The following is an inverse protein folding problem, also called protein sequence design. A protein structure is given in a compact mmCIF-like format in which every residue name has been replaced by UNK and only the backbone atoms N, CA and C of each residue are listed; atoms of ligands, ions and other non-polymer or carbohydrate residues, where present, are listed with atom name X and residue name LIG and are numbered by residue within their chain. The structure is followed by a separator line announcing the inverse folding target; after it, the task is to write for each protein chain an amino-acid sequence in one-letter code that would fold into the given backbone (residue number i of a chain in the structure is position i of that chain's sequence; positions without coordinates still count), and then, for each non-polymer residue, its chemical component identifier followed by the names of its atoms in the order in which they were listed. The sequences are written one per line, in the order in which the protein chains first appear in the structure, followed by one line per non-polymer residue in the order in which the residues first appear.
data_IF_499512120628
#
_entry.id   IF_499512120628
#
_cell.length_a   1.000
_cell.length_b   1.000
_cell.length_c   1.000
_cell.angle_alpha   90.00
_cell.angle_beta   90.00
_cell.angle_gamma   90.00
#
_symmetry.space_group_name_H-M   'P 1'
#
loop_
_entity.id
_entity.type
_entity.pdbx_description
1 polymer ?
#
# COMPACT_ATOMS: atom_id res chain seq x y z
N UNK A 1 13.63 2.17 -35.46
CA UNK A 1 12.33 1.53 -34.92
C UNK A 1 11.91 2.56 -33.35
N UNK A 2 10.65 2.86 -33.29
CA UNK A 2 10.61 4.13 -32.13
C UNK A 2 10.00 3.42 -30.80
N UNK A 3 11.11 3.22 -29.62
CA UNK A 3 10.38 2.96 -28.84
C UNK A 3 9.65 3.80 -27.86
N UNK A 4 8.70 2.94 -27.37
CA UNK A 4 7.35 3.61 -26.46
C UNK A 4 7.90 3.56 -25.21
N UNK A 5 7.98 4.41 -24.37
CA UNK A 5 8.08 4.49 -23.35
C UNK A 5 6.49 4.80 -22.35
N UNK A 6 6.27 3.26 -21.56
CA UNK A 6 5.13 3.44 -21.19
C UNK A 6 5.15 4.41 -20.02
N UNK A 7 4.78 5.55 -19.97
CA UNK A 7 4.94 6.29 -18.56
C UNK A 7 3.74 5.93 -17.92
N UNK A 8 3.55 5.20 -16.97
CA UNK A 8 1.76 5.29 -15.98
C UNK A 8 1.91 7.09 -15.09
N UNK A 9 1.22 8.03 -15.57
CA UNK A 9 1.04 8.42 -15.49
C UNK A 9 -0.39 9.17 -14.96
N UNK A 10 -0.54 8.97 -13.48
CA UNK A 10 -1.49 9.02 -13.02
C UNK A 10 -1.99 10.52 -13.10
N UNK A 11 -2.98 10.72 -13.77
CA UNK A 11 -3.32 12.41 -14.31
C UNK A 11 -4.86 12.15 -13.63
N UNK A 12 -4.73 13.26 -12.31
CA UNK A 12 -5.85 13.75 -11.71
C UNK A 12 -6.49 14.13 -13.06
N UNK A 13 -7.62 14.02 -13.72
CA UNK A 13 -8.61 14.97 -14.19
C UNK A 13 -9.07 16.04 -13.88
N UNK A 14 -8.56 16.98 -13.36
CA UNK A 14 -9.27 18.34 -13.44
C UNK A 14 -10.37 18.41 -14.88
N UNK A 15 -11.75 18.86 -14.39
CA UNK A 15 -12.58 19.56 -15.16
C UNK A 15 -13.10 20.35 -14.29
N UNK A 16 -12.62 22.08 -14.78
CA UNK A 16 -12.88 22.93 -14.67
C UNK A 16 -14.39 23.43 -15.06
N UNK A 17 -15.28 23.77 -14.02
CA UNK A 17 -16.48 24.36 -14.27
C UNK A 17 -16.94 25.62 -13.47
N UNK A 18 -16.66 26.65 -14.16
CA UNK A 18 -16.72 28.04 -13.22
C UNK A 18 -18.68 28.21 -13.75
N UNK A 19 -18.69 28.60 -12.04
CA UNK A 19 -20.30 29.00 -11.33
C UNK A 19 -19.83 30.17 -10.59
N UNK A 20 -20.91 30.95 -11.07
CA UNK A 20 -20.66 32.51 -9.93
C UNK A 20 -21.72 32.29 -8.46
N UNK A 21 -21.12 33.10 -7.59
CA UNK A 21 -21.76 33.21 -6.24
C UNK A 21 -23.01 34.12 -5.92
N UNK A 22 -24.01 32.87 -5.51
CA UNK A 22 -24.95 33.38 -5.29
C UNK A 22 -25.20 33.54 -3.44
N UNK A 23 -25.05 34.69 -2.52
CA UNK A 23 -25.27 34.84 -0.92
C UNK A 23 -26.33 34.47 -0.22
N UNK A 24 -26.43 33.00 0.32
CA UNK A 24 -27.35 33.04 1.32
C UNK A 24 -26.78 32.42 2.78
N UNK A 25 -27.06 33.36 3.61
CA UNK A 25 -26.83 33.35 5.24
C UNK A 25 -27.54 31.66 5.96
N UNK A 26 -27.03 31.05 6.00
CA UNK A 26 -28.04 30.24 7.24
C UNK A 26 -26.97 30.07 8.05
N UNK A 27 -27.80 30.12 9.01
CA UNK A 27 -27.17 29.56 10.37
C UNK A 27 -26.43 28.03 11.22
N UNK A 28 -25.85 27.74 12.04
CA UNK A 28 -25.50 26.51 12.05
C UNK A 28 -26.30 25.51 13.04
N UNK A 29 -26.19 24.38 12.97
CA UNK A 29 -26.96 23.22 13.81
C UNK A 29 -26.80 23.36 14.96
N UNK A 30 -27.04 22.52 16.18
CA UNK A 30 -26.43 23.02 17.05
C UNK A 30 -26.37 21.25 17.46
N UNK A 31 -25.33 20.78 17.85
CA UNK A 31 -24.38 20.10 18.29
C UNK A 31 -24.97 19.38 19.57
N UNK A 32 -25.84 18.27 19.56
CA UNK A 32 -25.85 17.50 20.56
C UNK A 32 -24.54 16.57 21.37
N UNK A 33 -24.27 17.60 22.30
CA UNK A 33 -23.15 16.44 23.55
C UNK A 33 -23.72 15.69 24.33
N UNK A 34 -23.95 14.16 23.79
CA UNK A 34 -23.62 13.68 24.61
C UNK A 34 -22.39 12.46 24.48
N UNK A 35 -21.63 12.29 25.47
CA UNK A 35 -20.67 11.37 25.32
C UNK A 35 -20.54 10.17 25.61
N UNK A 36 -20.46 9.04 24.92
CA UNK A 36 -20.60 8.04 24.65
C UNK A 36 -19.16 7.33 25.64
N UNK A 37 -20.22 6.06 26.61
CA UNK A 37 -19.60 6.13 28.00
C UNK A 37 -17.50 5.27 27.46
N UNK A 38 -16.94 5.20 28.11
CA UNK A 38 -15.67 4.54 27.86
C UNK A 38 -15.77 2.88 28.06
N UNK A 39 -15.36 2.19 26.72
CA UNK A 39 -15.57 0.62 26.48
C UNK A 39 -14.19 0.09 26.84
N UNK A 40 -13.64 0.27 27.94
CA UNK A 40 -12.55 -0.53 28.12
C UNK A 40 -11.83 -1.11 27.07
N UNK A 41 -10.58 -0.92 26.54
CA UNK A 41 -9.45 -1.83 25.47
C UNK A 41 -9.51 -2.75 25.88
N UNK A 42 -10.29 -3.44 24.77
CA UNK A 42 -9.84 -5.39 24.78
C UNK A 42 -8.77 -4.91 24.04
N UNK A 43 -7.55 -5.88 24.25
CA UNK A 43 -6.45 -6.33 24.11
C UNK A 43 -6.02 -6.75 22.69
N UNK A 44 -6.58 -5.72 21.41
CA UNK A 44 -6.34 -6.50 20.07
C UNK A 44 -4.88 -6.31 19.77
N UNK A 45 -4.92 -7.45 18.45
CA UNK A 45 -3.91 -7.63 17.96
C UNK A 45 -2.79 -6.25 17.62
N UNK A 46 -1.77 -5.84 17.28
CA UNK A 46 -1.33 -5.07 16.89
C UNK A 46 -1.70 -4.41 15.39
N UNK A 47 -2.05 -3.26 15.21
CA UNK A 47 -2.35 -2.64 14.10
C UNK A 47 -1.11 -2.50 13.00
N UNK A 48 -1.52 -3.57 12.13
CA UNK A 48 -0.66 -3.69 10.53
C UNK A 48 -0.85 -2.54 9.64
N UNK A 49 0.12 -2.38 8.87
CA UNK A 49 -0.11 -1.19 7.48
C UNK A 49 0.16 -2.15 6.41
N UNK A 50 -0.96 -1.59 5.78
CA UNK A 50 -0.39 -2.81 4.25
C UNK A 50 0.47 -2.10 3.39
N UNK A 51 1.29 -0.88 3.49
CA UNK A 51 2.74 -0.79 2.74
C UNK A 51 3.89 -1.75 3.25
N UNK A 52 4.87 -2.22 2.48
CA UNK A 52 5.50 -3.27 2.60
C UNK A 52 4.91 -4.32 2.59
N UNK A 53 6.26 -5.31 3.01
CA UNK A 53 6.33 -6.79 2.39
C UNK A 53 5.69 -7.57 4.25
N UNK A 54 5.86 -6.87 4.83
CA UNK A 54 5.60 -7.87 6.04
C UNK A 54 3.97 -8.46 6.65
N UNK A 55 3.13 -7.42 5.78
CA UNK A 55 1.95 -7.95 5.57
C UNK A 55 1.33 -8.95 5.21
N UNK A 56 1.84 -9.67 4.11
CA UNK A 56 1.24 -10.64 3.00
C UNK A 56 1.97 -12.34 3.32
N UNK A 57 2.96 -12.18 4.58
CA UNK A 57 3.18 -13.70 4.89
C UNK A 57 3.89 -13.57 6.35
N UNK A 58 4.74 -15.02 6.91
CA UNK A 58 5.40 -14.78 7.68
C UNK A 58 6.55 -15.41 7.71
N UNK A 59 7.27 -16.16 8.27
CA UNK A 59 8.93 -16.73 8.42
C UNK A 59 8.63 -18.10 7.41
N UNK A 60 7.32 -18.61 6.78
CA UNK A 60 7.70 -19.66 5.95
C UNK A 60 6.80 -18.73 4.44
N UNK A 61 6.76 -18.29 4.66
CA UNK A 61 6.37 -17.46 3.45
C UNK A 61 5.69 -16.52 2.72
N UNK A 62 5.29 -15.92 1.62
CA UNK A 62 4.40 -14.65 1.60
C UNK A 62 3.43 -15.50 0.23
N UNK A 63 2.28 -14.38 0.52
CA UNK A 63 0.90 -14.10 -0.42
C UNK A 63 1.06 -13.44 -1.42
N UNK A 64 0.74 -13.52 -2.48
CA UNK A 64 1.01 -12.10 -3.51
C UNK A 64 0.14 -12.49 -4.68
N UNK A 65 -0.42 -11.71 -5.69
CA UNK A 65 -1.57 -12.16 -7.03
C UNK A 65 -0.72 -11.48 -8.11
N UNK A 66 -0.53 -12.69 -8.94
CA UNK A 66 0.23 -12.00 -10.25
C UNK A 66 -1.22 -11.85 -11.45
N UNK A 67 -0.68 -11.12 -11.97
CA UNK A 67 -1.97 -11.04 -12.93
C UNK A 67 -1.56 -11.31 -14.54
N UNK A 68 -2.70 -12.46 -14.94
CA UNK A 68 -2.11 -13.35 -16.16
C UNK A 68 -2.67 -12.69 -17.27
N UNK A 69 -3.27 -11.92 -17.28
CA UNK A 69 -4.42 -10.96 -17.79
C UNK A 69 -4.48 -9.43 -17.12
N UNK A 70 -5.02 -8.44 -17.94
CA UNK A 70 -4.83 -7.21 -17.56
C UNK A 70 -6.46 -7.14 -16.24
N UNK A 71 -6.90 -8.02 -16.61
CA UNK A 71 -8.69 -8.21 -15.71
C UNK A 71 -8.87 -10.13 -14.95
N UNK A 72 -7.28 -10.49 -15.05
CA UNK A 72 -7.07 -11.76 -14.55
C UNK A 72 -5.86 -12.03 -13.67
N UNK A 73 -6.05 -12.50 -12.30
CA UNK A 73 -4.99 -12.96 -11.63
C UNK A 73 -4.93 -13.94 -11.39
N UNK A 74 -3.82 -14.92 -11.40
CA UNK A 74 -3.60 -15.74 -10.12
C UNK A 74 -2.71 -15.71 -8.90
N UNK A 75 -3.52 -15.95 -7.92
CA UNK A 75 -3.14 -16.00 -6.63
C UNK A 75 -2.31 -17.37 -5.88
N UNK A 76 -1.26 -15.96 -5.40
CA UNK A 76 0.09 -17.13 -5.41
C UNK A 76 0.89 -17.18 -4.41
N UNK A 77 1.72 -18.45 -3.76
CA UNK A 77 1.93 -18.78 -2.42
C UNK A 77 3.59 -19.44 -2.51
N UNK A 78 4.62 -17.87 -2.05
CA UNK A 78 5.99 -18.49 -2.03
C UNK A 78 6.30 -19.17 -1.21
N UNK A 79 6.88 -20.38 -0.63
CA UNK A 79 7.30 -21.05 -0.06
C UNK A 79 8.53 -21.08 0.21
N UNK A 80 9.55 -20.31 1.03
CA UNK A 80 10.64 -20.45 1.59
C UNK A 80 11.03 -21.92 1.61
N UNK A 81 10.88 -22.62 2.43
CA UNK A 81 11.50 -23.56 2.68
C UNK A 81 11.85 -24.60 1.66
N UNK A 82 11.15 -24.48 0.45
CA UNK A 82 11.02 -25.46 -0.67
C UNK A 82 11.37 -24.80 -1.75
N UNK A 83 11.88 -23.34 -1.63
CA UNK A 83 11.94 -22.36 -2.76
C UNK A 83 10.95 -22.67 -4.30
N UNK A 84 9.52 -22.96 -3.70
CA UNK A 84 8.32 -22.92 -4.83
C UNK A 84 7.46 -21.65 -4.64
N UNK A 85 6.99 -21.16 -6.21
CA UNK A 85 6.30 -20.65 -6.16
C UNK A 85 4.79 -21.10 -6.58
N UNK A 86 3.80 -21.46 -6.23
CA UNK A 86 2.64 -22.28 -6.13
C UNK A 86 1.77 -21.44 -6.49
N UNK A 87 0.57 -21.62 -7.24
CA UNK A 87 -1.04 -21.27 -7.33
C UNK A 87 -1.78 -21.70 -6.01
N UNK A 88 -2.43 -20.70 -5.56
CA UNK A 88 -3.28 -21.01 -4.24
C UNK A 88 -4.57 -22.06 -4.48
N UNK A 89 -4.08 -23.56 -5.25
CA UNK A 89 -5.13 -23.95 -5.15
C UNK A 89 -4.94 -25.94 -4.67
N UNK A 90 -5.92 -26.59 -4.77
CA UNK A 90 -5.39 -28.11 -3.86
C UNK A 90 -5.56 -29.12 -4.86
N UNK A 91 -5.87 -28.46 -6.25
CA UNK A 91 -5.63 -29.40 -7.31
C UNK A 91 -4.53 -29.42 -8.24
N UNK A 92 -3.63 -29.77 -7.67
CA UNK A 92 -2.67 -30.38 -9.03
C UNK A 92 -2.65 -30.38 -10.09
N UNK A 93 -3.97 -31.05 -10.44
CA UNK A 93 -4.07 -30.89 -11.93
C UNK A 93 -5.06 -29.74 -12.76
N UNK A 94 -5.17 -28.92 -11.87
CA UNK A 94 -6.14 -27.38 -12.20
C UNK A 94 -5.03 -26.58 -13.42
N UNK A 95 -5.52 -26.63 -14.41
CA UNK A 95 -4.99 -25.35 -15.00
C UNK A 95 -4.59 -24.06 -14.97
N UNK A 96 -5.61 -23.34 -13.91
CA UNK A 96 -5.62 -22.49 -13.12
C UNK A 96 -6.11 -21.30 -13.75
N UNK A 97 -6.92 -21.09 -14.81
CA UNK A 97 -7.49 -20.27 -15.88
C UNK A 97 -8.82 -20.04 -15.85
N UNK A 98 -9.61 -21.16 -14.97
CA UNK A 98 -11.32 -20.21 -15.03
C UNK A 98 -11.34 -20.60 -12.95
N UNK A 99 -12.48 -19.95 -12.84
CA UNK A 99 -13.88 -19.49 -12.03
C UNK A 99 -13.54 -21.14 -11.25
N UNK A 100 -13.76 -21.84 -11.56
CA UNK A 100 -13.25 -23.64 -11.00
C UNK A 100 -12.15 -23.63 -10.46
N UNK A 101 -11.17 -23.02 -10.49
CA UNK A 101 -9.91 -23.12 -10.19
C UNK A 101 -9.59 -21.71 -8.43
N UNK A 102 -9.57 -22.45 -7.35
CA UNK A 102 -9.05 -21.41 -6.34
C UNK A 102 -8.85 -19.85 -6.01
N UNK A 103 -7.11 -20.49 -6.36
CA UNK A 103 -6.47 -18.91 -7.04
C UNK A 103 -6.90 -18.54 -8.82
N UNK A 104 -7.63 -18.73 -9.50
CA UNK A 104 -8.14 -17.79 -10.11
C UNK A 104 -9.19 -16.65 -9.93
N UNK A 105 -8.46 -15.30 -10.16
CA UNK A 105 -9.65 -14.08 -9.98
C UNK A 105 -9.76 -13.27 -10.66
N UNK A 106 -10.94 -13.16 -11.38
CA UNK A 106 -11.25 -11.99 -11.80
C UNK A 106 -11.37 -10.77 -11.19
N UNK A 107 -10.62 -9.96 -11.76
CA UNK A 107 -9.94 -8.98 -11.17
C UNK A 107 -10.29 -7.33 -11.75
N UNK A 108 -11.11 -6.76 -12.45
CA UNK A 108 -10.75 -6.41 -13.72
C UNK A 108 -9.85 -4.57 -13.30
N UNK A 109 -9.00 -4.48 -14.04
CA UNK A 109 -8.03 -3.62 -13.76
C UNK A 109 -6.87 -3.29 -12.70
N UNK A 110 -7.49 -4.36 -11.40
CA UNK A 110 -6.57 -4.57 -10.13
C UNK A 110 -6.59 -5.86 -9.15
N UNK A 111 -5.87 -6.45 -9.22
CA UNK A 111 -5.45 -7.17 -8.42
C UNK A 111 -5.82 -7.20 -6.96
N UNK A 112 -6.05 -8.29 -6.29
CA UNK A 112 -6.37 -8.10 -4.97
C UNK A 112 -5.36 -8.20 -3.98
N UNK A 113 -5.11 -7.45 -3.34
CA UNK A 113 -3.81 -8.14 -1.99
C UNK A 113 -4.28 -9.02 -1.66
N UNK A 114 -3.82 -9.76 -1.11
CA UNK A 114 -4.08 -10.88 0.12
C UNK A 114 -3.16 -10.76 1.42
N UNK A 115 -4.17 -11.09 2.54
CA UNK A 115 -3.59 -10.83 3.81
C UNK A 115 -3.59 -11.98 4.59
N UNK A 116 -2.85 -12.45 5.29
CA UNK A 116 -3.13 -13.62 6.33
C UNK A 116 -3.73 -12.81 7.52
N UNK A 117 -4.67 -13.49 7.76
CA UNK A 117 -5.67 -13.19 9.31
C UNK A 117 -6.06 -14.35 10.21
N UNK A 118 -5.81 -14.88 11.09
CA UNK A 118 -5.91 -15.58 11.88
C UNK A 118 -6.52 -17.01 11.40
N UNK A 119 -5.42 -17.14 10.34
CA UNK A 119 -5.23 -18.61 9.82
C UNK A 119 -6.61 -18.55 8.37
N UNK A 120 -6.80 -17.74 8.78
CA UNK A 120 -7.78 -17.47 7.02
C UNK A 120 -6.94 -16.72 6.19
N UNK A 121 -7.09 -16.01 4.47
CA UNK A 121 -6.84 -15.20 3.59
C UNK A 121 -8.03 -13.99 3.70
N UNK A 122 -7.54 -12.88 3.83
CA UNK A 122 -8.19 -11.78 3.54
C UNK A 122 -8.12 -11.33 2.31
N UNK A 123 -9.30 -11.66 1.01
CA UNK A 123 -8.89 -11.15 -0.13
C UNK A 123 -9.43 -9.67 -0.12
N UNK A 124 -8.78 -8.15 -0.28
CA UNK A 124 -9.36 -7.08 -0.65
C UNK A 124 -9.21 -6.70 -2.21
N UNK A 125 -10.19 -6.70 -2.93
CA UNK A 125 -10.78 -5.98 -3.99
C UNK A 125 -11.02 -4.35 -4.18
N UNK A 126 -10.07 -3.96 -4.90
CA UNK A 126 -9.95 -2.22 -4.72
C UNK A 126 -11.33 -1.65 -5.34
N UNK A 127 -11.89 -2.31 -6.24
CA UNK A 127 -13.20 -2.48 -7.57
C UNK A 127 -12.12 -1.31 -8.53
N UNK A 128 -12.75 -1.31 -9.60
CA UNK A 128 -13.01 -0.44 -10.70
C UNK A 128 -14.57 0.16 -11.54
N UNK A 129 -14.92 0.25 -10.49
CA UNK A 129 -16.52 1.78 -10.91
C UNK A 129 -17.12 1.73 -12.14
N UNK A 130 -15.74 2.36 -13.22
CA UNK A 130 -15.79 2.60 -13.93
C UNK A 130 -16.26 1.62 -15.44
N UNK A 131 -16.18 0.04 -15.11
CA UNK A 131 -16.63 -0.96 -15.88
C UNK A 131 -17.21 -2.14 -15.26
N UNK A 132 -18.43 -1.48 -13.97
CA UNK A 132 -19.19 -2.17 -13.21
C UNK A 132 -20.34 -3.03 -14.66
N UNK A 133 -20.68 -2.05 -15.53
CA UNK A 133 -21.73 -2.41 -16.50
C UNK A 133 -20.55 -3.73 -17.31
N UNK A 134 -19.54 -3.86 -17.71
CA UNK A 134 -19.38 -4.81 -18.73
C UNK A 134 -18.69 -6.22 -17.23
N UNK A 135 -18.18 -6.24 -15.87
CA UNK A 135 -17.86 -6.83 -15.05
C UNK A 135 -18.71 -7.34 -14.13
N UNK A 136 -19.71 -6.02 -13.70
CA UNK A 136 -20.80 -6.96 -12.68
C UNK A 136 -20.09 -6.51 -11.80
N UNK A 137 -20.21 -7.91 -10.66
CA UNK A 137 -20.10 -7.53 -9.12
C UNK A 137 -18.34 -7.68 -8.86
N UNK A 138 -17.82 -8.00 -10.14
CA UNK A 138 -16.37 -8.55 -9.87
C UNK A 138 -15.93 -6.87 -10.03
N UNK A 139 -16.18 -5.61 -10.66
CA UNK A 139 -15.89 -4.29 -10.54
C UNK A 139 -15.95 -4.53 -9.32
N UNK A 140 -17.01 -4.44 -8.52
CA UNK A 140 -17.19 -4.04 -7.38
C UNK A 140 -15.74 -4.07 -6.10
N UNK A 141 -15.98 -2.82 -5.16
CA UNK A 141 -15.06 -3.14 -4.11
C UNK A 141 -15.50 -3.88 -3.14
N UNK A 142 -14.68 -4.83 -2.58
CA UNK A 142 -15.22 -5.91 -1.95
C UNK A 142 -14.51 -6.80 -0.86
N UNK A 143 -14.10 -7.48 -0.27
CA UNK A 143 -13.92 -8.29 0.91
C UNK A 143 -14.04 -9.49 0.87
N UNK A 144 -13.46 -10.53 1.12
CA UNK A 144 -14.18 -12.33 1.35
C UNK A 144 -12.71 -12.58 2.08
N UNK A 145 -13.32 -13.83 3.05
CA UNK A 145 -12.39 -14.35 4.03
C UNK A 145 -12.32 -15.91 2.90
N UNK A 146 -11.37 -16.30 2.59
CA UNK A 146 -10.63 -17.56 2.24
C UNK A 146 -10.20 -18.48 3.02
N UNK A 147 -9.71 -19.80 2.85
CA UNK A 147 -9.06 -20.61 3.75
C UNK A 147 -7.81 -20.41 3.32
N UNK A 148 -6.64 -21.30 3.74
CA UNK A 148 -5.20 -21.16 3.86
C UNK A 148 -5.16 -21.94 1.79
N UNK A 149 -5.94 -22.88 1.22
CA UNK A 149 -5.53 -23.00 -0.24
C UNK A 149 -6.43 -22.15 -1.15
N UNK A 150 -7.00 -20.93 -0.82
CA UNK A 150 -7.70 -20.08 -1.53
C UNK A 150 -9.06 -20.18 -1.89
N UNK A 151 -10.11 -21.56 -1.03
CA UNK A 151 -10.85 -22.09 -1.18
C UNK A 151 -11.97 -20.85 -0.35
N UNK A 152 -12.74 -20.59 -0.64
CA UNK A 152 -14.05 -18.82 -0.65
C UNK A 152 -14.95 -19.99 0.68
N UNK A 153 -14.37 -19.05 1.68
CA UNK A 153 -15.02 -19.16 2.77
C UNK A 153 -16.85 -18.14 2.68
N UNK A 154 -16.46 -16.93 2.93
CA UNK A 154 -17.15 -16.29 3.13
C UNK A 154 -17.76 -14.89 2.58
N UNK A 155 -17.88 -13.88 1.67
CA UNK A 155 -17.83 -12.56 1.53
C UNK A 155 -18.49 -11.91 2.69
N UNK A 156 -16.98 -11.02 2.98
CA UNK A 156 -17.46 -10.12 4.15
C UNK A 156 -18.06 -8.96 3.87
N UNK A 157 -17.82 -7.92 2.73
CA UNK A 157 -18.81 -6.80 2.59
C UNK A 157 -18.13 -6.92 1.16
N UNK A 158 -19.70 -5.64 0.51
CA UNK A 158 -19.44 -5.55 -0.46
C UNK A 158 -19.52 -4.03 -1.00
N UNK A 159 -19.30 -3.21 -1.32
CA UNK A 159 -19.27 -1.79 -1.49
C UNK A 159 -20.45 -1.19 -2.94
N UNK A 160 -20.91 -0.16 -3.17
CA UNK A 160 -21.27 0.35 -4.12
C UNK A 160 -20.90 0.62 -4.80
N UNK A 161 -21.11 0.55 -6.15
CA UNK A 161 -20.70 0.56 -7.81
C UNK A 161 -19.91 2.41 -7.39
N UNK A 162 -20.52 3.50 -7.02
CA UNK A 162 -19.81 4.44 -6.45
C UNK A 162 -18.52 5.11 -5.74
N UNK A 163 -18.25 3.31 -4.83
CA UNK A 163 -17.06 3.71 -3.93
C UNK A 163 -15.77 2.78 -5.03
N UNK A 164 -14.72 3.32 -3.99
CA UNK A 164 -13.43 2.70 -4.60
C UNK A 164 -12.64 2.40 -3.09
N UNK A 165 -11.73 1.66 -2.82
CA UNK A 165 -10.87 1.93 -1.92
C UNK A 165 -9.60 2.43 -2.65
N UNK A 166 -8.48 3.21 -1.55
CA UNK A 166 -7.61 3.69 -1.53
C UNK A 166 -6.35 2.69 -1.65
N UNK A 167 -5.82 2.89 -1.87
CA UNK A 167 -4.57 1.99 -2.28
C UNK A 167 -4.14 0.97 -0.62
N UNK A 168 -3.38 1.41 0.11
CA UNK A 168 -3.35 1.90 1.62
C UNK A 168 -5.01 1.42 2.41
N UNK A 169 -4.52 0.25 2.85
CA UNK A 169 -5.10 -0.20 4.78
C UNK A 169 -4.50 -0.65 5.69
N UNK A 170 -4.94 -0.62 6.91
CA UNK A 170 -4.60 -1.34 7.82
C UNK A 170 -4.92 -2.74 8.55
N UNK A 171 -5.05 -3.42 9.10
CA UNK A 171 -5.31 -4.56 9.71
C UNK A 171 -4.97 -4.94 10.84
N UNK A 172 -5.98 -5.47 11.63
CA UNK A 172 -5.40 -6.03 13.00
C UNK A 172 -6.27 -7.55 13.05
N UNK A 173 -6.09 -8.08 14.10
CA UNK A 173 -6.83 -9.54 14.15
C UNK A 173 -8.10 -9.52 14.59
N UNK A 174 -8.49 -8.10 14.50
CA UNK A 174 -10.49 -8.29 14.52
C UNK A 174 -10.85 -7.60 13.14
N UNK A 175 -10.26 -6.37 12.93
CA UNK A 175 -11.08 -6.00 11.51
C UNK A 175 -9.67 -5.55 10.49
N UNK A 176 -10.17 -5.15 9.56
CA UNK A 176 -9.59 -4.36 8.33
C UNK A 176 -10.23 -3.10 8.31
N UNK A 177 -9.40 -2.01 8.25
CA UNK A 177 -9.53 -0.96 8.14
C UNK A 177 -9.32 -0.21 7.07
N UNK A 178 -10.50 0.54 5.96
CA UNK A 178 -10.09 0.83 4.70
C UNK A 178 -10.42 2.37 4.54
N UNK A 179 -9.80 2.64 3.71
CA UNK A 179 -10.13 4.23 3.19
C UNK A 179 -11.07 4.18 2.09
N UNK A 180 -12.62 4.52 2.00
CA UNK A 180 -13.04 4.35 1.03
C UNK A 180 -13.44 5.40 0.64
N UNK A 181 -13.35 5.59 -0.80
CA UNK A 181 -13.59 6.79 -1.50
C UNK A 181 -15.02 6.32 -2.44
N UNK A 182 -16.13 7.67 -1.99
CA UNK A 182 -17.51 7.61 -2.61
C UNK A 182 -17.39 9.36 -3.08
N UNK A 183 -18.55 9.04 -4.50
CA UNK A 183 -18.21 9.83 -5.33
C UNK A 183 -19.90 9.83 -5.55
N UNK A 184 -20.67 11.29 -4.93
CA UNK A 184 -22.18 10.96 -4.89
C UNK A 184 -22.68 12.82 -5.70
N UNK A 185 -23.94 12.88 -5.23
CA UNK A 185 -24.86 14.05 -5.93
C UNK A 185 -24.42 14.78 -6.84
N UNK A 186 -24.93 15.91 -7.55
CA UNK A 186 -24.66 16.97 -8.10
C UNK A 186 -24.94 18.47 -7.88
N UNK A 187 -24.34 19.05 -7.68
CA UNK A 187 -22.79 18.95 -7.98
C UNK A 187 -21.88 17.94 -7.52
N UNK A 188 -20.95 17.09 -7.98
CA UNK A 188 -20.05 16.01 -7.69
C UNK A 188 -19.34 16.25 -6.40
N UNK A 189 -19.69 15.82 -5.07
CA UNK A 189 -19.17 15.60 -3.91
C UNK A 189 -18.75 14.14 -3.66
N UNK A 190 -17.02 14.67 -2.96
CA UNK A 190 -16.41 12.97 -2.88
C UNK A 190 -16.18 12.94 -1.52
N UNK A 191 -16.68 12.11 -0.70
CA UNK A 191 -15.43 12.13 0.54
C UNK A 191 -14.72 10.68 0.95
N UNK A 192 -14.13 11.25 1.74
CA UNK A 192 -12.81 9.78 2.12
C UNK A 192 -13.68 9.55 3.44
N UNK A 193 -13.79 7.93 3.90
CA UNK A 193 -14.14 7.66 5.05
C UNK A 193 -13.42 6.63 5.44
N UNK A 194 -12.91 6.79 6.79
CA UNK A 194 -11.89 5.41 7.20
C UNK A 194 -13.30 5.01 8.00
N UNK A 195 -13.00 3.32 7.15
CA UNK A 195 -14.14 2.46 7.75
C UNK A 195 -13.70 1.16 8.34
N UNK A 196 -13.74 0.64 9.55
CA UNK A 196 -13.93 -0.53 10.07
C UNK A 196 -15.06 -1.34 9.46
N UNK A 197 -14.03 -2.60 9.22
CA UNK A 197 -14.78 -3.67 8.51
C UNK A 197 -14.85 -5.25 9.41
N UNK A 198 -15.30 -5.67 10.23
CA UNK A 198 -15.41 -6.55 10.96
C UNK A 198 -15.05 -7.88 10.56
N UNK A 199 -13.47 -8.49 10.83
CA UNK A 199 -13.36 -9.97 10.30
C UNK A 199 -14.27 -10.78 10.93
N UNK A 200 -14.59 -10.76 12.10
CA UNK A 200 -15.96 -11.80 12.73
C UNK A 200 -17.36 -11.82 11.94
N UNK A 201 -18.12 -10.93 11.22
CA UNK A 201 -19.04 -10.93 10.96
C UNK A 201 -19.44 -9.62 9.71
N UNK A 202 -18.32 -8.80 9.41
CA UNK A 202 -18.51 -7.96 8.39
C UNK A 202 -19.03 -6.85 8.37
N UNK A 203 -19.42 -6.69 9.35
CA UNK A 203 -20.15 -5.39 10.38
C UNK A 203 -19.21 -4.47 9.85
N UNK A 204 -19.82 -3.04 9.10
CA UNK A 204 -19.30 -2.13 8.90
C UNK A 204 -19.37 -0.98 10.08
N UNK A 205 -18.37 -0.21 10.48
CA UNK A 205 -18.53 1.25 10.96
C UNK A 205 -17.80 2.32 10.40
N UNK A 206 -18.66 3.79 10.42
CA UNK A 206 -17.29 4.68 10.08
C UNK A 206 -16.60 5.12 11.27
N UNK A 207 -15.60 5.23 11.42
CA UNK A 207 -14.46 5.74 12.07
C UNK A 207 -13.81 6.88 11.67
N UNK A 208 -13.73 8.52 10.71
CA UNK A 208 -14.03 9.16 10.09
C UNK A 208 -13.93 9.50 8.75
N UNK A 209 -14.70 10.70 8.54
CA UNK A 209 -15.11 10.91 7.59
C UNK A 209 -14.45 12.54 6.99
N UNK A 210 -14.05 12.51 5.37
CA UNK A 210 -13.46 13.99 5.40
C UNK A 210 -13.77 13.90 3.75
N UNK A 211 -14.63 15.46 4.19
CA UNK A 211 -15.39 15.78 2.43
C UNK A 211 -13.89 16.01 1.52
N UNK A 212 -13.86 16.40 0.25
CA UNK A 212 -12.99 16.65 -0.45
C UNK A 212 -13.29 17.94 -0.72
N UNK A 213 -12.61 18.66 -0.50
CA UNK A 213 -12.85 20.26 -0.89
C UNK A 213 -12.17 20.81 -2.25
N UNK A 214 -12.11 21.40 -2.43
CA UNK A 214 -11.19 22.15 -4.48
C UNK A 214 -9.81 21.77 -3.72
N UNK A 215 -9.03 21.90 -4.02
CA UNK A 215 -7.48 21.34 -3.84
C UNK A 215 -7.13 20.73 -2.35
N UNK A 216 -8.20 20.12 -1.71
CA UNK A 216 -7.68 19.07 -0.52
C UNK A 216 -8.09 17.85 -0.64
N UNK A 217 -6.96 16.97 -0.15
CA UNK A 217 -6.90 15.38 -0.53
C UNK A 217 -7.14 14.70 0.92
N UNK A 218 -6.89 13.61 1.12
CA UNK A 218 -7.15 12.87 2.24
C UNK A 218 -6.89 11.15 2.23
N UNK A 219 -5.30 10.89 2.83
CA UNK A 219 -4.75 9.79 2.47
C UNK A 219 -4.21 8.64 3.82
N UNK A 220 -4.14 7.82 3.92
CA UNK A 220 -4.08 6.83 5.28
C UNK A 220 -2.96 6.38 4.81
N UNK A 221 -1.15 6.94 5.81
CA UNK A 221 -0.48 7.39 5.17
C UNK A 221 0.64 6.17 6.53
N UNK A 222 0.58 5.39 7.51
CA UNK A 222 0.72 4.78 8.10
C UNK A 222 0.14 4.60 9.08
N UNK A 223 0.36 3.68 10.34
CA UNK A 223 -0.08 3.58 11.60
C UNK A 223 1.06 4.14 12.85
N UNK A 224 0.68 4.21 13.59
CA UNK A 224 1.56 4.43 15.28
C UNK A 224 1.14 4.38 15.93
N UNK A 225 1.44 3.79 17.33
CA UNK A 225 0.78 3.49 18.50
C UNK A 225 -0.39 3.05 18.66
N UNK A 226 -0.73 2.18 17.57
CA UNK A 226 -2.49 1.59 17.65
C UNK A 226 -3.45 2.55 16.98
N UNK A 227 -2.84 3.86 16.49
CA UNK A 227 -3.45 5.29 15.71
C UNK A 227 -3.15 4.90 14.02
N UNK A 228 -4.09 5.61 13.66
CA UNK A 228 -4.21 6.02 12.13
C UNK A 228 -3.21 7.15 11.90
N UNK A 229 -2.04 7.10 11.19
CA UNK A 229 -1.39 8.13 10.33
C UNK A 229 -2.38 8.76 8.82
N UNK A 230 -3.12 9.95 8.97
CA UNK A 230 -3.84 10.50 8.13
C UNK A 230 -3.02 11.53 7.90
N UNK A 231 -2.76 11.35 5.91
CA UNK A 231 -2.18 12.32 5.67
C UNK A 231 -3.10 13.38 4.77
N UNK A 232 -2.80 14.61 4.84
CA UNK A 232 -3.34 15.88 4.65
C UNK A 232 -3.06 16.46 2.94
N UNK A 233 -3.02 16.56 2.01
CA UNK A 233 -2.80 17.64 1.13
C UNK A 233 -3.92 18.72 0.76
N UNK A 234 -3.07 19.88 0.99
CA UNK A 234 -3.89 21.17 0.45
C UNK A 234 -3.08 21.70 -0.39
N UNK A 235 -3.68 22.58 -1.49
CA UNK A 235 -2.62 22.89 -3.15
C UNK A 235 -3.64 24.02 -3.46
N UNK A 236 -3.06 25.19 -3.68
CA UNK A 236 -4.05 26.01 -4.53
C UNK A 236 -4.26 25.89 -5.65
N UNK A 237 -5.16 25.38 -5.98
CA UNK A 237 -5.97 25.15 -7.49
C UNK A 237 -5.87 26.38 -8.43
N UNK A 238 -5.75 27.95 -7.84
CA UNK A 238 -6.18 28.93 -8.52
C UNK A 238 -4.47 29.25 -9.28
N UNK A 239 -3.17 28.67 -9.10
CA UNK A 239 -1.92 28.81 -9.63
C UNK A 239 -2.01 27.83 -10.66
N UNK A 240 -1.17 28.50 -11.64
CA UNK A 240 -0.82 28.05 -13.21
C UNK A 240 0.11 26.53 -12.68
N UNK A 241 0.61 26.21 -11.53
CA UNK A 241 1.36 25.09 -11.15
C UNK A 241 0.69 24.49 -9.87
N UNK A 242 -0.48 24.34 -9.27
CA UNK A 242 -0.50 23.87 -7.97
C UNK A 242 -0.05 22.78 -7.12
N UNK A 243 0.80 21.77 -7.98
CA UNK A 243 1.53 20.83 -7.27
C UNK A 243 2.53 21.77 -6.38
N UNK A 244 3.29 22.31 -7.13
CA UNK A 244 4.39 23.74 -5.92
C UNK A 244 3.68 24.40 -5.13
N UNK A 245 2.38 24.29 -4.71
CA UNK A 245 1.87 25.19 -3.71
C UNK A 245 1.45 24.17 -3.01
N UNK A 246 1.14 22.76 -2.92
CA UNK A 246 1.11 21.65 -1.62
C UNK A 246 1.27 21.57 -0.66
N UNK A 247 0.41 22.12 0.58
CA UNK A 247 0.99 21.44 1.63
C UNK A 247 0.63 20.22 2.11
N UNK A 248 1.56 19.20 2.83
CA UNK A 248 1.49 18.07 3.44
C UNK A 248 1.34 18.23 4.90
N UNK A 249 0.19 17.80 5.46
CA UNK A 249 0.28 17.42 7.00
C UNK A 249 -0.28 16.13 7.06
N UNK A 250 0.49 15.65 8.65
CA UNK A 250 0.20 14.28 9.05
C UNK A 250 -0.48 14.96 10.38
N UNK A 251 -1.51 13.82 10.75
CA UNK A 251 -2.37 14.32 11.46
C UNK A 251 -2.46 12.87 12.03
N UNK A 252 -2.99 12.71 13.50
CA UNK A 252 -3.32 11.68 13.83
C UNK A 252 -5.01 10.86 14.11
N UNK A 253 -5.72 9.48 13.89
CA UNK A 253 -6.65 9.52 14.11
C UNK A 253 -6.78 7.80 15.00
N UNK A 254 -7.75 7.88 16.03
CA UNK A 254 -7.82 6.98 16.53
C UNK A 254 -8.98 5.93 16.46
N UNK A 255 -9.12 4.76 16.94
CA UNK A 255 -9.55 4.00 16.22
C UNK A 255 -11.26 4.23 16.85
N UNK A 256 -11.70 5.16 17.67
CA UNK A 256 -13.06 6.15 18.17
C UNK A 256 -13.10 7.30 17.01
N UNK A 257 -12.41 7.65 16.00
CA UNK A 257 -12.74 8.65 15.30
C UNK A 257 -12.26 9.70 15.89
N UNK A 258 -11.43 10.20 16.66
CA UNK A 258 -11.29 11.25 17.46
C UNK A 258 -9.75 11.83 16.75
N UNK A 259 -9.59 13.06 15.96
CA UNK A 259 -8.92 13.40 15.04
C UNK A 259 -8.12 14.44 15.79
N UNK A 260 -6.81 14.19 15.90
CA UNK A 260 -5.69 15.00 16.60
C UNK A 260 -5.34 16.59 15.43
N UNK A 261 -4.84 17.51 16.30
CA UNK A 261 -3.92 18.63 15.32
C UNK A 261 -3.03 17.89 14.50
N UNK A 262 -2.55 18.30 13.61
CA UNK A 262 -1.44 18.03 12.41
C UNK A 262 -0.38 18.33 13.64
N UNK A 263 0.71 17.35 13.77
CA UNK A 263 2.16 17.15 14.44
C UNK A 263 3.08 17.03 13.55
N UNK A 264 3.04 16.73 11.94
CA UNK A 264 4.11 17.39 10.88
C UNK A 264 3.64 18.38 9.79
N UNK A 265 4.17 18.99 9.20
CA UNK A 265 3.57 19.93 7.99
C UNK A 265 4.84 20.14 6.94
N UNK A 266 4.81 20.39 5.98
CA UNK A 266 5.76 20.43 4.93
C UNK A 266 6.00 20.98 3.61
N UNK A 267 6.23 21.51 2.92
CA UNK A 267 5.81 21.71 1.59
C UNK A 267 6.78 20.59 0.58
N UNK A 268 5.34 20.44 -0.71
CA UNK A 268 5.99 19.14 -2.01
C UNK A 268 7.67 19.12 -1.64
N UNK A 269 7.97 20.35 -2.23
CA UNK A 269 9.39 20.89 -2.58
C UNK A 269 10.40 20.30 -1.48
N UNK A 270 9.98 20.53 0.08
CA UNK A 270 11.09 20.28 0.77
C UNK A 270 10.77 18.52 1.77
N UNK A 271 10.04 17.97 1.30
CA UNK A 271 10.29 16.49 1.97
C UNK A 271 8.59 15.61 1.24
N UNK A 272 9.16 14.64 1.57
CA UNK A 272 8.20 13.00 1.33
C UNK A 272 8.13 12.24 2.55
N UNK A 273 6.92 11.60 2.49
CA UNK A 273 6.52 10.84 3.78
C UNK A 273 6.33 9.36 3.13
N UNK A 274 6.47 8.25 3.77
CA UNK A 274 5.94 7.12 3.85
C UNK A 274 6.06 6.29 5.12
N UNK A 275 4.95 5.86 5.36
CA UNK A 275 4.72 4.78 6.37
C UNK A 275 4.98 3.23 5.76
N UNK A 276 5.64 2.23 6.08
CA UNK A 276 6.53 1.03 5.78
C UNK A 276 6.27 -0.05 6.53
N UNK A 277 5.46 -0.97 6.36
CA UNK A 277 6.02 -2.40 7.23
C UNK A 277 5.66 -1.59 8.60
N UNK A 278 4.72 -1.25 9.26
CA UNK A 278 4.56 -0.28 10.63
C UNK A 278 4.97 0.58 11.13
N UNK A 279 6.42 0.80 10.13
CA UNK A 279 6.68 2.01 10.50
C UNK A 279 6.52 3.90 9.55
N UNK A 280 6.66 4.68 10.49
CA UNK A 280 6.67 5.90 9.66
C UNK A 280 8.29 6.66 9.49
N UNK A 281 8.73 7.47 8.04
CA UNK A 281 9.38 7.54 8.06
C UNK A 281 8.97 8.63 7.37
N UNK A 282 9.70 10.11 7.62
CA UNK A 282 10.46 11.60 6.70
C UNK A 282 11.12 11.77 6.47
N UNK A 283 11.25 12.52 4.45
CA UNK A 283 12.81 12.61 4.13
C UNK A 283 12.80 13.78 4.07
N UNK A 284 13.51 15.04 4.55
CA UNK A 284 13.53 16.26 4.27
C UNK A 284 14.60 16.69 3.84
N UNK A 285 15.03 17.12 2.92
CA UNK A 285 16.62 17.70 2.30
C UNK A 285 17.68 17.15 2.70
N UNK A 286 17.28 15.65 2.60
CA UNK A 286 18.48 14.33 2.19
C UNK A 286 18.72 14.15 3.93
N UNK A 287 17.52 14.34 4.91
CA UNK A 287 17.85 14.35 6.06
C UNK A 287 16.56 12.87 6.44
N UNK A 288 17.21 11.55 6.00
CA UNK A 288 15.75 10.73 6.59
C UNK A 288 15.33 10.65 8.18
N UNK A 289 14.08 10.93 8.64
CA UNK A 289 13.91 10.29 9.82
C UNK A 289 13.11 9.67 9.78
N UNK A 290 12.86 8.53 10.77
CA UNK A 290 12.45 7.23 11.22
C UNK A 290 12.03 8.13 12.70
N UNK A 291 10.40 7.46 12.64
CA UNK A 291 9.49 7.53 13.57
C UNK A 291 9.07 6.57 14.58
N UNK A 292 9.25 6.68 16.01
CA UNK A 292 8.87 5.45 17.05
C UNK A 292 7.26 5.67 16.87
N UNK A 293 6.95 4.61 17.92
CA UNK A 293 5.43 4.17 18.26
C UNK A 293 4.56 5.46 18.48
N UNK A 294 5.25 6.10 19.45
CA UNK A 294 4.81 7.38 20.18
C UNK A 294 5.20 8.80 19.19
N UNK A 295 5.46 8.39 17.83
CA UNK A 295 6.15 9.68 17.31
C UNK A 295 7.19 10.65 17.45
N UNK A 296 8.06 9.75 18.18
CA UNK A 296 9.52 10.43 18.79
C UNK A 296 10.22 10.05 18.29
N UNK A 297 11.18 10.92 17.73
CA UNK A 297 12.66 10.64 16.46
C UNK A 297 13.40 9.62 17.05
N UNK A 298 12.80 8.37 16.78
CA UNK A 298 14.17 7.25 16.79
C UNK A 298 15.46 6.88 16.14
N UNK A 299 15.19 7.64 14.71
CA UNK A 299 16.46 7.83 14.30
C UNK A 299 16.69 8.98 12.92
N UNK A 300 18.08 9.17 13.17
CA UNK A 300 18.44 10.32 12.02
C UNK A 300 19.38 10.15 11.00
N UNK A 301 18.76 10.31 10.12
CA UNK A 301 20.40 9.71 8.94
C UNK A 301 20.04 10.86 7.78
N UNK A 302 21.39 11.29 7.42
CA UNK A 302 21.75 12.04 6.51
C UNK A 302 22.61 11.49 5.49
N UNK A 303 22.24 11.25 4.29
CA UNK A 303 23.05 10.83 2.77
C UNK A 303 22.66 11.84 1.98
N UNK A 304 23.24 12.27 0.80
CA UNK A 304 22.94 12.83 -0.43
C UNK A 304 22.59 12.18 -1.48
N UNK A 305 22.31 10.60 -1.21
CA UNK A 305 21.23 9.70 -1.62
C UNK A 305 19.53 9.94 -1.96
N UNK A 306 19.23 10.89 -0.31
CA UNK A 306 18.11 10.77 0.05
C UNK A 306 17.17 11.94 -0.64
N UNK A 307 17.58 12.36 -1.37
CA UNK A 307 16.52 13.64 -2.07
C UNK A 307 15.07 13.39 -2.08
N UNK A 308 13.99 14.07 -1.95
CA UNK A 308 12.62 13.85 -1.79
C UNK A 308 11.77 13.52 -2.70
N UNK A 309 12.32 14.12 -4.03
CA UNK A 309 11.54 14.07 -5.66
C UNK A 309 12.37 13.04 -6.25
N UNK A 310 13.37 12.42 -5.84
CA UNK A 310 14.13 11.04 -5.92
C UNK A 310 14.21 10.03 -5.32
N UNK A 311 13.51 10.07 -4.31
CA UNK A 311 13.61 8.31 -3.74
C UNK A 311 12.23 7.65 -3.70
N UNK A 312 12.23 6.26 -3.35
CA UNK A 312 11.28 5.34 -3.26
C UNK A 312 11.30 4.68 -1.89
N UNK A 313 10.35 4.52 -1.40
CA UNK A 313 10.46 3.27 -0.05
C UNK A 313 9.77 2.07 -0.45
N UNK A 314 10.66 1.33 -0.26
CA UNK A 314 9.87 0.08 -0.51
C UNK A 314 9.74 -0.87 0.08
N UNK A 315 10.70 -1.66 1.17
CA UNK A 315 10.13 -2.61 2.15
C UNK A 315 10.95 -2.10 3.78
N UNK A 316 10.45 -2.29 4.86
CA UNK A 316 11.20 -2.04 6.09
C UNK A 316 11.24 -3.27 6.69
N UNK A 317 11.87 -4.83 6.38
CA UNK A 317 12.18 -5.87 6.97
C UNK A 317 13.15 -5.44 8.21
N UNK A 318 12.74 -5.65 9.58
CA UNK A 318 13.55 -5.04 10.65
C UNK A 318 14.75 -5.91 10.34
N UNK A 319 16.23 -5.18 11.01
CA UNK A 319 15.97 -3.87 11.26
C UNK A 319 16.60 -3.14 10.09
N UNK A 320 16.59 -3.31 8.95
CA UNK A 320 16.75 -2.43 7.56
C UNK A 320 15.57 -2.05 7.51
N UNK A 321 15.37 -0.19 6.68
CA UNK A 321 14.53 0.22 5.65
C UNK A 321 15.04 0.17 4.47
N UNK A 322 14.33 -0.26 3.41
CA UNK A 322 14.90 -0.47 2.27
C UNK A 322 14.64 0.36 1.14
N UNK A 323 15.10 1.31 0.09
CA UNK A 323 14.63 2.06 -0.65
C UNK A 323 15.68 2.37 -2.17
N UNK A 324 14.81 2.86 -3.04
CA UNK A 324 15.80 3.04 -4.33
C UNK A 324 16.14 5.20 -4.26
N UNK A 325 16.98 5.32 -4.97
CA UNK A 325 17.52 6.54 -5.38
C UNK A 325 17.67 6.66 -7.21
N UNK A 326 16.12 7.31 -7.80
CA UNK A 326 16.49 7.76 -8.80
C UNK A 326 17.34 8.99 -9.31
N UNK A 327 17.88 9.07 -8.31
CA UNK A 327 19.26 10.41 -7.90
C UNK A 327 20.38 9.79 -8.53
N UNK A 328 20.40 8.65 -7.85
CA UNK A 328 21.58 7.65 -8.37
C UNK A 328 21.31 6.52 -9.13
N UNK A 329 22.06 6.81 -10.27
CA UNK A 329 21.96 5.76 -11.21
C UNK A 329 23.30 4.46 -11.33
N UNK A 330 23.10 3.22 -11.60
CA UNK A 330 24.35 2.66 -11.82
C UNK A 330 24.88 2.73 -13.14
N UNK A 331 26.40 2.90 -13.24
CA UNK A 331 26.60 2.99 -14.66
C UNK A 331 26.56 2.13 -15.50
N UNK A 332 26.87 0.89 -14.81
CA UNK A 332 26.64 -0.32 -15.30
C UNK A 332 25.29 -1.30 -16.26
N UNK A 333 24.05 -0.06 -15.23
CA UNK A 333 23.00 -0.90 -16.06
C UNK A 333 21.84 0.33 -15.95
N UNK A 334 21.90 1.46 -16.01
CA UNK A 334 21.41 2.72 -16.37
C UNK A 334 20.05 2.42 -14.69
N UNK A 335 20.13 1.75 -14.02
CA UNK A 335 19.19 1.27 -12.96
C UNK A 335 19.18 1.86 -11.63
N UNK A 336 18.10 2.55 -10.75
CA UNK A 336 18.33 3.37 -9.71
C UNK A 336 19.01 2.09 -8.73
N UNK A 337 19.60 2.79 -7.97
CA UNK A 337 20.61 2.20 -7.28
C UNK A 337 19.71 2.42 -5.95
N UNK A 338 19.78 1.07 -5.31
CA UNK A 338 19.30 0.30 -4.21
C UNK A 338 19.98 0.50 -2.55
N UNK A 339 19.37 1.21 -1.78
CA UNK A 339 20.37 1.26 -0.42
C UNK A 339 19.38 0.73 0.64
N UNK A 340 19.85 0.10 1.45
CA UNK A 340 19.54 -0.46 3.23
C UNK A 340 20.00 0.73 4.02
N UNK A 341 19.05 1.12 4.96
CA UNK A 341 19.50 1.68 5.97
C UNK A 341 19.09 1.01 7.41
N UNK A 342 19.95 0.64 8.10
CA UNK A 342 20.22 -0.17 9.82
C UNK A 342 19.26 0.89 10.62
N UNK A 343 18.49 0.76 11.02
CA UNK A 343 17.80 1.61 11.89
C UNK A 343 17.95 1.54 13.33
N UNK A 344 18.90 0.70 13.69
CA UNK A 344 19.64 0.87 14.86
C UNK A 344 20.72 1.61 15.06
N UNK A 345 21.75 1.28 13.82
CA UNK A 345 23.20 1.70 13.75
C UNK A 345 23.28 3.24 12.95
N UNK A 346 22.26 3.29 11.77
CA UNK A 346 22.16 4.62 10.84
C UNK A 346 22.85 4.45 9.62
N UNK A 347 23.57 3.19 9.53
CA UNK A 347 24.88 2.94 8.77
C UNK A 347 23.87 2.62 6.81
N UNK A 348 24.27 3.62 6.30
CA UNK A 348 23.49 3.26 4.82
C UNK A 348 24.50 2.35 3.78
N UNK A 349 23.87 1.86 3.22
CA UNK A 349 24.52 0.77 2.30
C UNK A 349 23.89 0.75 0.77
N UNK A 350 24.63 0.42 0.39
CA UNK A 350 24.38 0.36 -1.05
C UNK A 350 23.76 -1.40 -1.78
N UNK A 351 23.03 -1.55 -2.24
CA UNK A 351 22.36 -3.14 -2.81
C UNK A 351 23.08 -3.52 -3.78
N UNK A 352 23.86 -3.57 -4.35
CA UNK A 352 24.45 -3.91 -5.35
C UNK A 352 24.27 -5.19 -5.88
N UNK A 353 24.05 -6.16 -5.29
CA UNK A 353 23.35 -7.60 -5.36
C UNK A 353 22.26 -6.91 -6.28
N UNK A 354 21.06 -6.40 -5.63
CA UNK A 354 19.62 -6.14 -6.13
C UNK A 354 19.54 -5.07 -7.25
N UNK A 355 20.74 -4.35 -7.40
CA UNK A 355 20.76 -3.14 -8.83
C UNK A 355 21.47 -4.23 -9.75
N UNK A 356 22.28 -5.24 -9.77
CA UNK A 356 22.55 -6.12 -10.45
C UNK A 356 21.55 -6.97 -11.22
N UNK A 357 20.75 -7.19 -10.28
CA UNK A 357 19.68 -8.82 -10.70
C UNK A 357 18.78 -8.04 -12.04
N UNK A 358 18.44 -6.95 -11.52
CA UNK A 358 17.36 -5.84 -12.12
C UNK A 358 18.19 -5.41 -13.59
N UNK A 359 18.57 -5.58 -14.57
CA UNK A 359 19.62 -4.84 -15.52
C UNK A 359 18.45 -3.97 -16.42
N UNK A 360 17.11 -3.89 -16.64
CA UNK A 360 16.51 -3.25 -17.40
C UNK A 360 15.03 -3.14 -16.38
N UNK A 361 14.94 -3.86 -15.27
CA UNK A 361 13.71 -4.00 -14.28
C UNK A 361 14.05 -3.71 -13.18
N UNK A 362 12.91 -3.06 -12.58
CA UNK A 362 13.10 -3.20 -10.84
C UNK A 362 12.98 -4.11 -10.23
N UNK A 363 13.71 -4.86 -9.37
CA UNK A 363 13.39 -5.79 -8.58
C UNK A 363 12.72 -5.72 -7.58
N UNK A 364 11.44 -6.32 -7.67
CA UNK A 364 10.40 -5.66 -6.17
C UNK A 364 10.20 -6.89 -5.16
N UNK A 365 10.38 -6.25 -4.35
CA UNK A 365 10.25 -6.49 -2.84
C UNK A 365 8.86 -7.37 -2.68
N UNK A 366 8.24 -8.62 -2.31
CA UNK A 366 7.12 -9.00 -2.00
C UNK A 366 7.17 -9.84 -1.15
N UNK A 367 8.08 -10.33 -0.16
CA UNK A 367 7.85 -10.73 1.51
C UNK A 367 9.51 -10.78 2.10
N UNK A 368 9.01 -10.84 3.31
CA UNK A 368 10.58 -10.62 4.33
C UNK A 368 10.43 -11.98 5.38
N UNK A 369 11.22 -12.92 5.67
CA UNK A 369 11.47 -13.99 7.10
C UNK A 369 12.58 -13.01 7.58
N UNK A 370 13.01 -13.73 8.90
CA UNK A 370 13.85 -13.26 9.64
C UNK A 370 15.64 -13.39 8.63
N UNK A 371 15.38 -14.50 7.84
CA UNK A 371 16.74 -15.45 7.10
C UNK A 371 16.64 -14.35 6.01
N UNK A 372 15.78 -14.09 5.00
CA UNK A 372 15.94 -14.04 3.85
C UNK A 372 14.52 -12.94 3.30
N UNK A 373 15.07 -12.08 2.35
CA UNK A 373 14.05 -11.32 1.62
C UNK A 373 13.17 -12.00 0.27
N UNK A 374 12.75 -12.35 -0.26
CA UNK A 374 12.06 -12.33 -1.15
C UNK A 374 11.57 -11.29 -2.36
N UNK A 375 11.68 -11.78 -3.47
CA UNK A 375 10.63 -10.53 -4.05
C UNK A 375 10.67 -11.46 -5.94
N UNK A 376 10.64 -10.33 -6.94
CA UNK A 376 10.46 -10.99 -8.53
C UNK A 376 11.19 -9.72 -9.21
N UNK A 377 11.66 -10.31 -10.27
CA UNK A 377 12.37 -9.39 -11.30
C UNK A 377 12.05 -9.94 -12.78
N UNK A 378 12.30 -9.12 -13.77
CA UNK A 378 12.32 -9.62 -15.20
C UNK A 378 13.81 -10.14 -15.84
N UNK A 379 13.97 -11.41 -15.85
CA UNK A 379 15.20 -11.84 -16.91
C UNK A 379 15.39 -11.09 -18.14
N UNK A 380 16.37 -11.39 -19.05
CA UNK A 380 16.73 -10.88 -20.29
C UNK A 380 15.97 -11.42 -21.17
N UNK A 381 14.85 -12.26 -20.74
CA UNK A 381 13.69 -12.74 -22.15
C UNK A 381 12.64 -11.73 -21.67
N UNK A 382 12.80 -11.07 -20.31
CA UNK A 382 11.55 -10.35 -20.40
C UNK A 382 9.95 -11.19 -19.20
N UNK A 383 10.43 -12.45 -18.87
CA UNK A 383 9.96 -13.61 -17.99
C UNK A 383 10.27 -12.78 -16.72
N UNK A 384 9.10 -12.92 -16.02
CA UNK A 384 8.98 -12.68 -14.70
C UNK A 384 9.39 -14.26 -13.94
N UNK A 385 9.97 -13.80 -13.22
CA UNK A 385 11.36 -14.29 -12.11
C UNK A 385 11.32 -14.10 -10.34
N UNK A 386 11.37 -15.47 -9.75
CA UNK A 386 11.23 -15.19 -8.44
C UNK A 386 12.86 -15.58 -8.03
N UNK A 387 12.94 -15.01 -6.78
CA UNK A 387 13.72 -15.08 -5.92
C UNK A 387 13.98 -14.51 -4.66
N UNK A 388 14.81 -15.29 -3.74
CA UNK A 388 15.05 -15.11 -2.42
C UNK A 388 16.82 -14.67 -2.14
N UNK A 389 17.05 -13.73 -1.02
CA UNK A 389 18.37 -13.81 -0.97
C UNK A 389 19.00 -13.69 0.78
N UNK A 390 19.86 -14.48 0.83
CA UNK A 390 19.94 -14.32 2.77
C UNK A 390 20.11 -12.75 2.98
N UNK A 391 19.76 -12.41 4.47
CA UNK A 391 19.68 -11.07 4.84
C UNK A 391 21.13 -10.99 4.85
N UNK A 392 21.93 -11.74 5.00
CA UNK A 392 23.71 -11.58 5.03
C UNK A 392 24.22 -11.36 4.10
N UNK A 393 23.87 -12.04 2.80
CA UNK A 393 24.39 -12.01 1.61
C UNK A 393 23.83 -10.43 0.75
N UNK A 394 22.73 -10.56 1.16
CA UNK A 394 22.31 -8.80 1.24
C UNK A 394 23.11 -7.83 1.77
N UNK A 395 23.20 -7.83 2.77
CA UNK A 395 23.53 -6.77 3.73
C UNK A 395 25.90 -7.02 3.25
N UNK A 396 26.14 -8.04 2.96
CA UNK A 396 27.37 -7.96 2.51
C UNK A 396 27.81 -7.75 0.39
N UNK A 397 26.77 -7.35 0.84
CA UNK A 397 26.90 -7.32 -1.40
C UNK A 397 26.92 -8.88 -2.08
N UNK A 398 27.10 -9.68 -1.45
CA UNK A 398 26.66 -11.26 -2.53
C UNK A 398 25.54 -11.18 -3.21
N UNK A 399 25.87 -11.34 -4.17
CA UNK A 399 24.89 -12.56 -5.41
C UNK A 399 24.34 -13.25 -5.17
N UNK A 400 24.41 -14.30 -4.11
CA UNK A 400 24.01 -15.59 -3.70
C UNK A 400 22.73 -15.96 -3.65
N UNK A 401 21.58 -15.39 -5.28
CA UNK A 401 20.63 -15.37 -5.43
C UNK A 401 19.58 -17.17 -5.15
N UNK A 402 18.83 -17.21 -4.83
CA UNK A 402 17.74 -18.58 -4.87
C UNK A 402 16.36 -18.64 -5.40
N UNK A 403 16.83 -18.82 -6.50
CA UNK A 403 15.79 -18.65 -7.42
C UNK A 403 14.89 -19.81 -7.40
N UNK A 404 13.47 -19.09 -7.30
CA UNK A 404 12.15 -20.44 -6.61
C UNK A 404 11.73 -20.82 -8.16
N UNK A 405 11.79 -21.94 -8.00
CA UNK A 405 10.49 -22.79 -9.19
C UNK A 405 9.12 -22.47 -9.12
N UNK A 406 8.51 -22.12 -10.45
CA UNK A 406 7.27 -21.79 -10.40
C UNK A 406 6.71 -22.80 -10.88
N UNK A 407 5.25 -23.36 -10.43
CA UNK A 407 4.50 -24.12 -10.57
C UNK A 407 3.00 -23.30 -11.02
N UNK A 408 3.43 -22.52 -11.17
CA UNK A 408 1.56 -21.65 -11.71
C UNK A 408 1.79 -21.97 -13.89
N UNK A 409 1.02 -21.82 -14.08
CA UNK A 409 1.12 -21.87 -15.75
C UNK A 409 0.35 -20.98 -16.34
#
# INVERSE_FOLDING_TARGET
MKKLLSICLCAALLAACTVAPASGTSAPPSQSTQPPAAQEEAAGGSLRFSKGVSIHGDEKGTYFSLLTAWDKATVCYADYDTHQVVALCADPNCAHDSEACTAFVECPSNKPEVVPVGGQLLFLYRGSPGVADQYGKAALPRLELRGPTGQFIRQLAVFDEGSSFAEEYAVDDEAVYLLLEQVFGEPLSVTRTLVRVSLADGSRSEIASFTLENGVNYFLAGVSGGRFVMKRITADISTPDPVKTQLHELFLVDKQGRVEPPFKSWTQSAGMQSGVDGRLFYLEQGTLTCLGPELEKALVVQNDAFRPDMVSFLACPEPWLLLNSLAHRSAAYDAPIHYAVDLETGEVRELAAVTALGQDSQFVFLGASSEALFGSYFDEQGTQQFASISRQDLWEGSANWQVFTQSVA
#
